data_IF_081424345991
#
_entry.id   IF_081424345991
#
_cell.length_a   1.000
_cell.length_b   1.000
_cell.length_c   1.000
_cell.angle_alpha   90.00
_cell.angle_beta   90.00
_cell.angle_gamma   90.00
#
_symmetry.space_group_name_H-M   'P 1'
#
loop_
_entity.id
_entity.type
_entity.pdbx_description
1 polymer ?
#
# COMPACT_ATOMS: atom_id res chain seq x y z
N UNK A 1 -41.69 -35.62 5.38
CA UNK A 1 -42.89 -35.66 5.24
C UNK A 1 -43.50 -33.81 4.95
N UNK A 2 -43.35 -33.14 3.77
CA UNK A 2 -44.36 -33.61 2.67
C UNK A 2 -43.87 -32.33 1.65
N UNK A 3 -43.51 -32.59 0.64
CA UNK A 3 -43.99 -32.07 -0.41
C UNK A 3 -44.82 -31.46 -0.88
N UNK A 4 -44.93 -30.04 -1.48
CA UNK A 4 -45.30 -29.71 -2.60
C UNK A 4 -45.06 -28.61 -3.77
N UNK A 5 -44.97 -29.27 -4.55
CA UNK A 5 -44.85 -28.19 -6.11
C UNK A 5 -46.02 -28.01 -6.36
N UNK A 6 -46.10 -26.90 -7.21
CA UNK A 6 -47.00 -26.47 -8.05
C UNK A 6 -46.41 -25.69 -8.82
N UNK A 7 -45.81 -25.68 -10.36
CA UNK A 7 -46.30 -25.38 -11.52
C UNK A 7 -46.80 -24.73 -12.56
N UNK A 8 -46.07 -23.77 -12.92
CA UNK A 8 -46.63 -23.20 -14.75
C UNK A 8 -47.75 -22.99 -14.87
N UNK A 9 -47.56 -21.87 -15.43
CA UNK A 9 -48.69 -21.53 -16.81
C UNK A 9 -48.12 -20.21 -17.72
N UNK A 10 -48.28 -21.46 -18.85
CA UNK A 10 -47.99 -20.93 -20.56
C UNK A 10 -48.74 -19.73 -20.91
N UNK A 11 -47.89 -18.46 -22.11
CA UNK A 11 -48.23 -18.01 -22.78
C UNK A 11 -49.38 -18.48 -23.27
N UNK A 12 -49.84 -17.09 -24.16
CA UNK A 12 -49.43 -16.84 -25.82
C UNK A 12 -50.09 -15.38 -25.86
N UNK A 13 -49.38 -14.54 -26.81
CA UNK A 13 -49.54 -14.87 -28.03
C UNK A 13 -50.19 -14.17 -29.06
N UNK A 14 -49.66 -13.20 -30.04
CA UNK A 14 -50.37 -12.65 -31.42
C UNK A 14 -49.49 -11.61 -32.25
N UNK A 15 -49.02 -11.93 -33.19
CA UNK A 15 -49.25 -11.77 -34.82
C UNK A 15 -49.71 -10.60 -35.19
N UNK A 16 -49.21 -10.21 -35.97
CA UNK A 16 -49.98 -9.42 -36.80
C UNK A 16 -49.30 -7.90 -37.54
N UNK A 17 -47.96 -8.35 -38.68
CA UNK A 17 -48.18 -8.53 -40.40
C UNK A 17 -48.58 -6.96 -40.57
N UNK A 18 -48.08 -6.38 -41.85
CA UNK A 18 -48.38 -6.44 -42.78
C UNK A 18 -47.31 -4.96 -43.52
N UNK A 19 -47.02 -5.42 -44.37
CA UNK A 19 -46.80 -5.46 -45.79
C UNK A 19 -46.56 -3.76 -46.81
N UNK A 20 -45.52 -3.86 -47.38
CA UNK A 20 -45.42 -3.26 -49.15
C UNK A 20 -44.88 -2.16 -48.98
N UNK A 21 -43.69 -1.60 -49.77
CA UNK A 21 -43.20 -2.14 -51.06
C UNK A 21 -43.36 -0.89 -51.83
N UNK A 22 -42.14 -0.41 -52.59
CA UNK A 22 -42.47 -0.11 -54.07
C UNK A 22 -41.02 0.35 -54.49
N UNK A 23 -41.11 -0.85 -55.18
CA UNK A 23 -39.63 -0.52 -56.63
C UNK A 23 -39.86 0.85 -56.99
N UNK A 24 -38.75 1.45 -57.94
CA UNK A 24 -38.31 2.51 -58.25
C UNK A 24 -37.41 2.65 -59.26
N UNK A 25 -37.13 1.92 -60.45
CA UNK A 25 -36.18 2.10 -61.40
C UNK A 25 -35.81 3.24 -61.78
N UNK A 26 -34.45 3.86 -62.20
CA UNK A 26 -34.35 5.02 -62.91
C UNK A 26 -32.76 4.97 -63.17
N UNK A 27 -32.74 4.85 -64.62
CA UNK A 27 -31.21 4.73 -65.48
C UNK A 27 -30.37 5.66 -65.40
N UNK A 28 -29.34 5.96 -65.40
CA UNK A 28 -28.11 6.63 -65.87
C UNK A 28 -27.98 8.37 -66.43
N UNK A 29 -26.55 8.41 -66.25
CA UNK A 29 -26.08 9.50 -67.26
C UNK A 29 -24.70 9.94 -66.82
N UNK A 30 -23.45 9.29 -67.15
CA UNK A 30 -22.23 9.95 -67.41
C UNK A 30 -21.84 11.46 -67.02
N UNK A 31 -20.87 11.26 -66.57
CA UNK A 31 -20.30 12.69 -66.98
C UNK A 31 -19.09 13.79 -65.97
N UNK A 32 -17.89 13.51 -66.13
CA UNK A 32 -17.07 14.23 -65.80
C UNK A 32 -16.37 14.15 -64.29
N UNK A 33 -15.08 13.72 -64.72
CA UNK A 33 -13.65 14.32 -63.36
C UNK A 33 -13.76 15.63 -63.22
N UNK A 34 -13.91 15.69 -62.13
CA UNK A 34 -13.42 16.53 -61.47
C UNK A 34 -12.47 15.94 -60.20
N UNK A 35 -11.04 16.02 -60.60
CA UNK A 35 -10.11 15.85 -59.48
C UNK A 35 -10.34 16.72 -58.17
N UNK A 36 -10.76 16.70 -57.32
CA UNK A 36 -10.87 16.98 -56.34
C UNK A 36 -9.67 16.69 -55.62
N UNK A 37 -8.34 17.80 -55.47
CA UNK A 37 -7.84 17.76 -54.56
C UNK A 37 -7.68 18.18 -53.14
N UNK A 38 -8.21 17.28 -52.45
CA UNK A 38 -8.34 17.65 -50.70
C UNK A 38 -6.88 17.42 -50.22
N UNK A 39 -6.75 18.36 -50.24
CA UNK A 39 -5.32 18.99 -48.71
C UNK A 39 -6.02 18.68 -47.79
N UNK A 40 -5.65 17.76 -47.22
CA UNK A 40 -5.43 17.62 -45.72
C UNK A 40 -4.64 18.21 -45.17
N UNK A 41 -5.42 19.10 -44.98
CA UNK A 41 -4.93 20.01 -43.52
C UNK A 41 -4.73 18.64 -42.36
N UNK A 42 -3.66 18.16 -42.14
CA UNK A 42 -3.09 17.85 -40.95
C UNK A 42 -3.08 19.10 -39.90
N UNK A 43 -4.69 19.48 -39.42
CA UNK A 43 -4.47 20.70 -38.35
C UNK A 43 -3.98 19.49 -37.04
N UNK A 44 -2.48 19.91 -36.88
CA UNK A 44 -1.80 19.30 -35.56
C UNK A 44 -2.40 20.49 -34.52
N UNK A 45 -3.66 19.83 -33.51
CA UNK A 45 -4.24 20.17 -32.92
C UNK A 45 -3.16 20.27 -31.81
N UNK A 46 -2.97 21.44 -31.32
CA UNK A 46 -2.03 22.00 -30.06
C UNK A 46 -2.26 20.47 -29.02
N UNK A 47 -1.16 19.88 -29.16
CA UNK A 47 -1.13 19.11 -27.74
C UNK A 47 -1.22 20.02 -26.12
N UNK A 48 -2.60 19.82 -25.95
CA UNK A 48 -2.45 20.53 -24.89
C UNK A 48 -1.92 19.60 -23.98
N UNK A 49 -0.72 20.06 -23.72
CA UNK A 49 0.24 19.73 -22.66
C UNK A 49 -0.73 18.97 -20.94
N UNK A 50 -1.23 17.68 -21.21
CA UNK A 50 -1.29 16.93 -20.30
C UNK A 50 -0.60 17.33 -18.99
N UNK A 51 -1.93 18.08 -18.34
CA UNK A 51 -1.57 18.14 -17.00
C UNK A 51 -1.67 17.22 -16.00
N UNK A 52 -0.54 15.92 -16.42
CA UNK A 52 0.07 15.07 -15.65
C UNK A 52 0.61 15.47 -14.28
N UNK A 53 0.46 14.53 -13.64
CA UNK A 53 1.00 14.69 -12.04
C UNK A 53 2.57 14.43 -12.00
N UNK A 54 3.24 15.28 -11.65
CA UNK A 54 4.50 14.86 -11.87
C UNK A 54 4.96 14.29 -10.63
N UNK A 55 5.76 12.60 -11.04
CA UNK A 55 6.03 11.59 -10.44
C UNK A 55 7.41 11.06 -10.75
N UNK A 56 8.31 10.25 -9.83
CA UNK A 56 9.47 9.82 -10.22
C UNK A 56 8.70 8.38 -10.32
N UNK A 57 9.55 7.57 -11.07
CA UNK A 57 9.20 6.44 -11.23
C UNK A 57 10.40 5.40 -10.92
N UNK A 58 10.53 4.58 -9.82
CA UNK A 58 11.51 3.54 -10.20
C UNK A 58 11.60 2.41 -10.50
N UNK A 59 12.64 1.80 -11.56
CA UNK A 59 12.31 0.69 -11.92
C UNK A 59 13.26 -0.63 -11.58
N UNK A 60 12.73 -1.79 -11.98
CA UNK A 60 13.12 -3.04 -10.99
C UNK A 60 14.79 -2.71 -11.26
N UNK A 61 15.55 -2.35 -12.16
CA UNK A 61 16.99 -2.27 -12.33
C UNK A 61 17.50 -1.18 -11.30
N UNK A 62 16.99 -0.29 -10.62
CA UNK A 62 17.13 0.39 -9.84
C UNK A 62 17.15 1.86 -10.04
N UNK A 63 17.24 1.86 -11.63
CA UNK A 63 16.96 2.85 -12.12
C UNK A 63 15.63 4.07 -11.57
N UNK A 64 15.94 5.24 -11.92
CA UNK A 64 14.64 5.92 -11.61
C UNK A 64 14.84 7.01 -12.81
N UNK A 65 13.21 7.49 -13.37
CA UNK A 65 12.35 8.57 -14.08
C UNK A 65 11.86 9.37 -13.91
N UNK A 66 11.93 10.49 -13.69
CA UNK A 66 11.15 11.41 -13.87
C UNK A 66 10.49 12.40 -15.26
N UNK A 67 9.26 12.77 -14.68
CA UNK A 67 8.21 12.75 -15.72
C UNK A 67 6.46 13.36 -15.22
N UNK A 68 6.21 13.39 -16.23
CA UNK A 68 4.53 13.50 -16.20
C UNK A 68 3.74 12.34 -15.81
N UNK A 69 3.10 11.74 -15.12
CA UNK A 69 2.50 10.61 -15.16
C UNK A 69 0.82 10.82 -16.19
N UNK A 70 1.03 9.77 -17.19
CA UNK A 70 -0.13 10.38 -18.09
C UNK A 70 -1.29 9.30 -18.05
N UNK A 71 -1.25 7.83 -17.62
CA UNK A 71 -2.05 7.07 -17.78
C UNK A 71 -1.34 5.99 -17.03
N UNK A 72 -1.71 4.84 -16.24
CA UNK A 72 -1.68 3.54 -15.86
C UNK A 72 -2.37 2.95 -16.04
N UNK A 73 -2.09 2.04 -17.10
CA UNK A 73 -3.48 1.09 -17.55
C UNK A 73 -2.88 -0.41 -16.99
N UNK A 74 -3.40 -1.25 -17.15
CA UNK A 74 -3.71 -3.01 -16.81
C UNK A 74 -1.99 -3.69 -16.68
N UNK A 75 -1.36 -3.20 -17.89
CA UNK A 75 0.06 -3.93 -18.31
C UNK A 75 1.54 -2.33 -18.63
N UNK A 76 0.77 -1.18 -18.66
CA UNK A 76 2.12 -0.49 -18.62
C UNK A 76 1.85 0.75 -17.79
N UNK A 77 2.47 1.94 -17.96
CA UNK A 77 2.41 2.85 -16.83
C UNK A 77 2.92 4.16 -18.31
N UNK A 78 2.34 4.73 -18.31
CA UNK A 78 2.43 5.61 -19.20
C UNK A 78 3.02 7.62 -18.52
N UNK A 79 4.43 7.85 -18.90
CA UNK A 79 4.67 8.89 -18.75
C UNK A 79 5.49 10.17 -19.47
N UNK A 80 4.93 10.68 -19.90
CA UNK A 80 5.42 11.90 -20.38
C UNK A 80 7.04 12.51 -19.78
N UNK A 81 7.78 12.40 -20.82
CA UNK A 81 9.06 13.60 -20.05
C UNK A 81 8.99 14.99 -20.02
N UNK A 82 10.32 15.99 -19.81
CA UNK A 82 10.44 16.77 -19.97
C UNK A 82 10.05 17.91 -21.72
N UNK A 83 10.07 16.91 -22.69
CA UNK A 83 10.03 17.32 -23.18
C UNK A 83 8.52 17.06 -24.09
N UNK A 84 7.74 16.65 -23.15
CA UNK A 84 6.45 16.01 -23.90
C UNK A 84 5.90 14.62 -24.65
N UNK A 85 6.98 14.10 -24.75
CA UNK A 85 7.47 12.54 -25.28
C UNK A 85 6.56 11.67 -24.75
N UNK A 86 5.80 11.05 -25.19
CA UNK A 86 5.42 9.69 -24.05
C UNK A 86 5.81 8.73 -24.47
N UNK A 87 6.61 7.89 -23.03
CA UNK A 87 7.31 6.63 -23.29
C UNK A 87 6.05 5.75 -22.25
N UNK A 88 6.09 4.30 -22.54
CA UNK A 88 5.62 3.60 -22.00
C UNK A 88 6.34 2.60 -20.98
N UNK A 89 6.34 2.25 -20.12
CA UNK A 89 7.11 1.41 -18.73
C UNK A 89 6.06 0.19 -18.46
N UNK A 90 6.63 -1.02 -18.84
CA UNK A 90 5.92 -1.93 -18.21
C UNK A 90 5.48 -2.76 -16.82
N UNK A 91 4.31 -2.40 -16.09
CA UNK A 91 4.38 -2.04 -15.12
C UNK A 91 5.16 -3.68 -14.33
N UNK A 92 5.36 -4.95 -14.75
CA UNK A 92 6.23 -6.01 -14.04
C UNK A 92 7.64 -5.48 -13.65
N UNK A 93 8.28 -3.97 -14.66
CA UNK A 93 9.33 -3.35 -14.38
C UNK A 93 9.19 -2.32 -13.14
N UNK A 94 8.31 -1.67 -12.73
CA UNK A 94 7.96 -0.49 -12.49
C UNK A 94 7.96 -0.95 -10.96
N UNK A 95 8.44 -0.45 -9.81
CA UNK A 95 8.86 -0.71 -8.34
C UNK A 95 7.72 0.21 -7.65
N UNK A 96 8.36 1.45 -7.78
CA UNK A 96 7.78 2.70 -7.64
C UNK A 96 7.04 3.76 -8.60
N UNK A 97 5.90 4.75 -7.76
CA UNK A 97 5.24 5.96 -8.45
C UNK A 97 5.47 6.53 -7.27
N UNK A 98 6.08 7.38 -7.23
CA UNK A 98 6.43 8.67 -6.03
C UNK A 98 5.89 9.90 -6.51
N UNK A 99 4.41 10.64 -5.87
CA UNK A 99 4.41 12.05 -6.58
C UNK A 99 5.81 12.94 -6.06
N UNK A 100 5.95 13.65 -7.04
CA UNK A 100 6.98 14.70 -6.24
C UNK A 100 5.87 16.52 -5.44
N UNK A 101 6.11 16.16 -4.47
CA UNK A 101 5.61 17.55 -4.06
C UNK A 101 6.14 18.68 -3.92
N UNK A 102 7.25 19.59 -5.11
CA UNK A 102 7.73 20.26 -5.67
C UNK A 102 6.88 20.76 -6.44
N UNK A 103 5.27 21.09 -6.50
CA UNK A 103 4.45 21.92 -6.78
C UNK A 103 3.80 22.42 -6.30
N UNK A 104 3.81 23.77 -6.55
CA UNK A 104 3.43 24.72 -5.57
C UNK A 104 1.47 24.19 -5.88
N UNK A 105 1.00 24.22 -5.01
CA UNK A 105 -0.62 23.61 -5.08
C UNK A 105 -0.99 22.35 -4.38
N UNK A 106 -0.17 21.58 -3.60
CA UNK A 106 -0.13 20.72 -2.94
C UNK A 106 -0.56 21.17 -1.20
N UNK A 107 -1.47 21.03 -0.32
CA UNK A 107 -2.15 21.52 0.41
C UNK A 107 -1.14 20.84 1.64
N UNK A 108 -0.71 21.66 2.54
CA UNK A 108 0.32 21.35 2.97
C UNK A 108 -0.63 19.90 4.20
N UNK A 109 -0.15 18.89 4.76
CA UNK A 109 -1.02 17.42 4.89
C UNK A 109 -1.13 18.38 6.97
N UNK A 110 -1.43 19.35 7.02
CA UNK A 110 -1.69 20.31 8.13
C UNK A 110 -2.76 20.03 8.80
N UNK A 111 -4.14 19.48 8.13
CA UNK A 111 -4.98 19.61 8.51
C UNK A 111 -4.93 18.37 9.01
N UNK A 112 -4.88 17.78 10.75
CA UNK A 112 -5.48 16.93 11.28
C UNK A 112 -6.45 16.13 10.95
N UNK A 113 -6.27 14.67 10.48
CA UNK A 113 -7.85 14.67 10.26
C UNK A 113 -8.46 14.18 11.21
N UNK A 114 -10.04 14.57 11.36
CA UNK A 114 -10.63 13.74 12.47
C UNK A 114 -10.73 12.72 12.46
N UNK A 115 -11.23 11.80 11.95
CA UNK A 115 -11.22 10.92 11.69
C UNK A 115 -10.62 9.69 11.30
N UNK A 116 -10.35 8.61 12.11
CA UNK A 116 -9.50 7.62 11.75
C UNK A 116 -10.25 5.89 11.99
N UNK A 117 -10.47 5.25 10.23
CA UNK A 117 -10.78 4.02 10.69
C UNK A 117 -10.34 3.01 10.87
N UNK A 118 -10.15 1.95 11.52
CA UNK A 118 -9.59 0.73 11.63
C UNK A 118 -10.31 -0.64 11.05
N UNK A 119 -9.75 -1.08 9.64
CA UNK A 119 -9.84 -1.75 8.84
C UNK A 119 -9.73 -3.66 9.54
N UNK A 120 -10.48 -4.57 8.99
CA UNK A 120 -10.04 -5.72 10.32
C UNK A 120 -8.86 -6.52 9.25
N UNK A 121 -8.07 -5.77 8.41
CA UNK A 121 -6.85 -6.35 7.75
C UNK A 121 -5.71 -5.48 8.36
N UNK A 122 -6.25 -4.43 9.23
CA UNK A 122 -5.24 -3.68 10.28
C UNK A 122 -4.37 -2.41 9.27
N UNK A 123 -5.29 -2.08 7.93
CA UNK A 123 -5.28 -0.81 6.98
C UNK A 123 -6.33 0.04 7.79
N UNK A 124 -5.12 1.29 8.11
CA UNK A 124 -5.66 2.62 9.03
C UNK A 124 -5.63 3.35 7.81
N UNK A 125 -7.17 4.15 7.52
CA UNK A 125 -7.55 5.17 6.98
C UNK A 125 -8.04 6.84 8.04
N UNK A 126 -7.32 7.67 7.34
CA UNK A 126 -7.79 9.19 7.87
C UNK A 126 -8.44 10.05 7.05
N UNK A 127 -9.60 10.74 7.81
CA UNK A 127 -10.45 11.71 6.73
C UNK A 127 -10.91 12.52 8.03
N UNK A 128 -12.14 13.51 7.20
CA UNK A 128 -12.68 14.50 8.20
C UNK A 128 -13.86 13.88 8.93
N UNK A 129 -14.58 13.28 7.94
CA UNK A 129 -15.69 13.02 8.30
C UNK A 129 -16.13 11.35 8.21
N UNK A 130 -16.94 10.46 9.08
CA UNK A 130 -17.23 9.18 8.59
C UNK A 130 -18.83 8.86 9.35
N UNK A 131 -19.73 8.36 7.92
CA UNK A 131 -20.87 8.05 7.99
C UNK A 131 -21.22 6.77 7.91
N UNK A 132 -22.41 6.24 8.11
CA UNK A 132 -22.85 4.90 8.41
C UNK A 132 -24.18 4.44 8.12
N UNK A 133 -25.07 4.46 7.00
CA UNK A 133 -26.55 3.73 7.23
C UNK A 133 -26.83 2.91 5.54
N UNK A 134 -27.05 1.87 6.75
CA UNK A 134 -27.51 0.80 6.08
C UNK A 134 -26.14 -0.64 5.54
N UNK A 135 -25.77 -0.47 4.48
CA UNK A 135 -25.04 -1.32 4.18
C UNK A 135 -23.44 -1.32 3.98
N UNK A 136 -23.56 -0.15 3.24
CA UNK A 136 -21.90 0.78 3.01
C UNK A 136 -21.73 2.07 4.76
N UNK A 137 -20.79 1.68 4.75
CA UNK A 137 -19.56 2.97 5.85
C UNK A 137 -19.38 4.03 4.32
N UNK A 138 -18.98 5.40 4.84
CA UNK A 138 -18.93 6.25 3.80
C UNK A 138 -17.65 7.68 5.09
N UNK A 139 -16.50 7.02 4.38
CA UNK A 139 -14.80 7.67 4.66
C UNK A 139 -14.60 8.98 4.14
N UNK A 140 -15.02 10.50 4.03
CA UNK A 140 -14.86 11.70 3.29
C UNK A 140 -13.60 12.01 4.01
N UNK A 141 -12.64 12.97 3.21
CA UNK A 141 -11.14 13.60 3.49
C UNK A 141 -11.16 14.23 2.29
N UNK A 142 -9.25 14.33 2.41
CA UNK A 142 -8.64 14.68 1.20
C UNK A 142 -8.44 14.21 -0.10
N UNK A 143 -8.89 12.57 0.30
CA UNK A 143 -8.55 11.53 -0.73
C UNK A 143 -10.06 11.22 -1.82
N UNK A 144 -10.87 12.47 -1.07
CA UNK A 144 -11.97 12.36 -2.35
C UNK A 144 -13.38 11.10 -0.59
N UNK A 145 -14.04 11.20 -1.46
CA UNK A 145 -15.22 10.07 -0.66
C UNK A 145 -15.10 8.66 -1.28
N UNK A 146 -14.12 7.54 0.03
CA UNK A 146 -14.53 6.23 0.20
C UNK A 146 -15.28 5.75 0.78
N UNK A 147 -15.94 4.38 0.18
CA UNK A 147 -17.15 3.66 0.29
C UNK A 147 -16.65 2.78 0.93
N UNK A 148 -16.70 1.98 2.47
CA UNK A 148 -16.21 1.05 3.06
C UNK A 148 -17.01 -0.29 3.32
N UNK A 149 -16.97 -1.51 3.02
CA UNK A 149 -18.03 -2.73 3.58
C UNK A 149 -17.86 -2.29 4.67
N UNK A 150 -19.29 -1.82 5.57
CA UNK A 150 -19.13 -2.33 7.02
C UNK A 150 -18.95 -3.41 7.76
N UNK A 151 -18.60 -4.51 6.97
CA UNK A 151 -18.20 -5.93 7.72
C UNK A 151 -16.48 -5.64 7.50
N UNK A 152 -16.22 -4.73 7.07
CA UNK A 152 -14.63 -4.69 7.00
C UNK A 152 -13.96 -3.76 8.14
N UNK A 153 -14.79 -2.81 8.66
CA UNK A 153 -14.49 -1.25 9.45
C UNK A 153 -14.44 -2.40 10.75
N UNK A 154 -13.23 -2.22 11.47
CA UNK A 154 -12.98 -2.46 12.73
C UNK A 154 -13.41 -1.41 13.95
N UNK A 155 -12.75 -0.87 14.08
CA UNK A 155 -12.95 0.66 14.57
C UNK A 155 -12.98 2.18 13.98
N UNK A 156 -13.29 2.98 14.18
CA UNK A 156 -13.45 4.42 14.17
C UNK A 156 -13.35 5.25 15.33
N UNK A 157 -12.29 6.08 15.26
CA UNK A 157 -11.99 6.90 16.58
C UNK A 157 -11.68 8.10 16.00
N UNK A 158 -12.53 9.33 16.84
CA UNK A 158 -12.74 10.50 16.48
C UNK A 158 -11.70 11.45 17.17
N UNK A 159 -10.95 12.22 16.48
CA UNK A 159 -10.22 13.06 17.29
C UNK A 159 -10.84 14.76 17.81
N UNK A 160 -10.65 14.68 19.09
CA UNK A 160 -11.07 16.24 19.19
C UNK A 160 -10.16 17.06 18.60
N UNK A 161 -10.86 18.45 18.14
CA UNK A 161 -10.20 19.81 17.41
C UNK A 161 -8.91 20.02 18.48
N UNK A 162 -7.75 20.19 18.23
CA UNK A 162 -6.88 20.82 19.40
C UNK A 162 -6.29 19.73 20.25
N UNK A 163 -6.71 18.17 20.10
CA UNK A 163 -6.34 17.45 20.78
C UNK A 163 -4.72 17.37 20.93
N UNK A 164 -3.76 17.69 21.66
CA UNK A 164 -2.25 16.83 21.19
C UNK A 164 -2.45 15.23 21.44
N UNK A 165 -1.68 14.42 20.70
CA UNK A 165 -2.01 13.24 20.33
C UNK A 165 -2.12 12.15 21.58
N UNK A 166 -3.71 12.43 22.00
CA UNK A 166 -4.01 11.57 22.92
C UNK A 166 -3.70 10.55 22.62
N UNK A 167 -3.26 9.42 24.16
CA UNK A 167 -3.46 7.95 24.09
C UNK A 167 -4.59 7.40 23.19
N UNK A 168 -4.20 6.63 22.23
CA UNK A 168 -5.14 5.84 21.77
C UNK A 168 -6.03 5.04 22.44
N UNK A 169 -7.53 5.17 22.37
CA UNK A 169 -8.26 4.24 23.34
C UNK A 169 -8.25 2.49 23.08
N UNK A 170 -7.72 2.36 22.02
CA UNK A 170 -7.63 1.30 21.37
C UNK A 170 -6.75 0.21 21.93
N UNK A 171 -6.01 0.62 22.95
CA UNK A 171 -5.18 0.09 23.72
C UNK A 171 -5.36 0.19 24.77
N UNK A 172 -6.77 0.49 25.25
CA UNK A 172 -7.24 0.14 26.73
C UNK A 172 -8.46 -0.33 26.44
N UNK A 173 -8.94 -1.21 25.65
CA UNK A 173 -10.26 -1.99 25.23
C UNK A 173 -9.86 -2.95 26.77
N UNK A 174 -10.93 -3.04 27.24
CA UNK A 174 -11.16 -4.49 28.04
C UNK A 174 -11.09 -5.86 27.66
N UNK A 175 -10.03 -6.58 28.18
CA UNK A 175 -10.06 -7.60 27.88
C UNK A 175 -11.86 -8.89 28.08
N UNK A 176 -12.26 -9.60 27.28
CA UNK A 176 -13.31 -10.04 27.28
C UNK A 176 -14.65 -9.72 26.67
N UNK A 177 -14.56 -8.54 25.85
CA UNK A 177 -15.44 -7.79 25.23
C UNK A 177 -16.16 -8.49 24.33
N UNK A 178 -17.58 -8.78 25.14
CA UNK A 178 -18.67 -10.00 24.04
C UNK A 178 -19.65 -9.24 23.33
N UNK A 179 -19.71 -7.88 22.91
CA UNK A 179 -20.48 -7.13 21.90
C UNK A 179 -19.44 -5.94 21.44
N UNK A 180 -20.11 -5.30 20.58
CA UNK A 180 -19.54 -3.86 19.88
C UNK A 180 -19.74 -3.19 20.88
N UNK A 181 -18.39 -1.95 21.10
CA UNK A 181 -18.28 -1.27 21.94
C UNK A 181 -18.37 0.43 21.37
N UNK A 182 -19.22 1.46 22.28
CA UNK A 182 -19.14 2.85 21.97
C UNK A 182 -18.35 3.34 23.54
N UNK A 183 -17.07 4.20 23.07
CA UNK A 183 -16.26 4.53 23.61
C UNK A 183 -16.89 6.36 23.69
N UNK A 184 -17.28 6.66 25.07
CA UNK A 184 -17.30 7.94 25.52
C UNK A 184 -16.16 8.41 26.27
N UNK A 185 -15.80 9.48 25.69
CA UNK A 185 -14.79 10.73 26.40
C UNK A 185 -15.34 10.85 27.32
N UNK A 186 -14.21 10.68 28.60
CA UNK A 186 -14.49 11.61 29.90
C UNK A 186 -12.81 12.37 30.37
N UNK A 187 -13.24 13.11 31.12
CA UNK A 187 -12.14 13.86 31.46
C UNK A 187 -10.61 12.97 32.09
N UNK A 188 -11.05 12.06 32.61
CA UNK A 188 -10.19 11.41 33.63
C UNK A 188 -9.60 10.01 32.53
N UNK A 189 -10.50 9.89 31.12
CA UNK A 189 -10.02 8.38 30.38
C UNK A 189 -10.93 8.30 29.35
N UNK A 190 -11.73 7.31 29.59
CA UNK A 190 -12.70 6.06 28.50
C UNK A 190 -13.30 5.81 29.44
N UNK A 191 -14.95 5.58 28.72
CA UNK A 191 -15.67 4.62 29.65
C UNK A 191 -16.32 3.87 28.20
N UNK A 192 -16.57 2.73 28.73
CA UNK A 192 -16.57 1.70 27.23
C UNK A 192 -18.17 0.95 27.58
N UNK A 193 -18.83 1.48 26.47
CA UNK A 193 -19.94 0.70 26.76
C UNK A 193 -20.25 -0.32 25.54
N UNK A 194 -20.84 -1.74 26.19
CA UNK A 194 -21.34 -2.81 25.22
C UNK A 194 -22.32 -2.33 24.92
N UNK A 195 -22.82 -2.53 23.22
CA UNK A 195 -23.92 -2.39 22.57
C UNK A 195 -23.99 -2.90 21.57
N UNK A 196 -25.18 -2.69 20.22
CA UNK A 196 -25.11 -3.08 19.24
C UNK A 196 -24.98 -1.54 18.62
N UNK A 197 -24.21 -1.49 17.75
CA UNK A 197 -23.99 -0.09 16.98
C UNK A 197 -25.35 -0.24 14.97
N UNK A 198 -26.07 0.41 15.58
CA UNK A 198 -27.21 0.45 14.35
C UNK A 198 -27.16 1.67 13.14
N UNK A 199 -26.60 2.56 13.58
CA UNK A 199 -26.37 3.59 12.48
C UNK A 199 -25.58 5.08 12.69
N UNK A 200 -24.82 5.65 11.83
CA UNK A 200 -23.98 6.75 12.67
C UNK A 200 -24.48 7.67 11.33
N UNK A 201 -24.80 8.85 11.68
CA UNK A 201 -24.61 9.96 11.19
C UNK A 201 -23.93 11.52 12.13
N UNK A 202 -23.85 12.37 11.30
CA UNK A 202 -22.77 13.75 11.89
C UNK A 202 -23.22 13.93 12.98
N UNK A 203 -24.63 13.70 13.61
CA UNK A 203 -24.94 14.44 15.03
C UNK A 203 -24.96 13.55 16.12
N UNK A 204 -25.32 12.09 15.54
CA UNK A 204 -25.61 10.99 16.24
C UNK A 204 -25.05 9.88 16.32
N UNK A 205 -24.92 8.87 17.44
CA UNK A 205 -24.86 7.69 16.93
C UNK A 205 -25.90 6.93 17.45
N UNK A 206 -26.25 6.01 17.13
CA UNK A 206 -27.53 5.09 17.55
C UNK A 206 -26.99 3.56 17.81
N UNK A 207 -27.60 3.28 18.99
CA UNK A 207 -27.17 2.23 19.41
C UNK A 207 -28.75 1.20 20.36
N UNK A 208 -28.21 0.13 20.49
CA UNK A 208 -29.21 -0.85 20.42
C UNK A 208 -28.27 -1.78 22.34
N UNK A 209 -28.88 -1.36 23.05
CA UNK A 209 -28.38 -1.38 24.07
C UNK A 209 -29.84 -2.11 25.23
N UNK A 210 -29.93 -3.62 25.43
CA UNK A 210 -30.85 -4.44 26.48
C UNK A 210 -32.19 -3.61 25.87
N UNK A 211 -32.61 -4.12 24.45
CA UNK A 211 -33.39 -4.29 23.51
C UNK A 211 -33.97 -2.66 22.92
N UNK A 212 -33.57 -1.72 23.64
CA UNK A 212 -33.78 -0.44 23.72
C UNK A 212 -32.84 0.37 22.49
N UNK A 213 -33.48 1.16 21.40
CA UNK A 213 -32.72 1.90 20.36
C UNK A 213 -32.89 3.38 21.53
N UNK A 214 -31.10 3.82 21.69
CA UNK A 214 -30.49 4.71 22.58
C UNK A 214 -29.98 5.77 21.11
N UNK A 215 -30.23 6.74 21.10
CA UNK A 215 -29.68 8.16 20.26
C UNK A 215 -28.30 8.31 21.26
N UNK A 216 -27.47 8.59 20.60
CA UNK A 216 -25.91 9.23 21.37
C UNK A 216 -25.67 10.26 20.50
N UNK A 217 -25.43 11.21 21.20
CA UNK A 217 -24.79 12.84 20.82
C UNK A 217 -23.34 12.68 20.19
N UNK A 218 -23.01 12.59 18.94
CA UNK A 218 -22.11 11.98 18.16
C UNK A 218 -20.53 13.19 18.70
N UNK A 219 -20.81 14.37 19.08
CA UNK A 219 -19.82 15.03 19.95
C UNK A 219 -19.55 14.25 21.64
N UNK A 220 -19.46 13.19 21.86
CA UNK A 220 -19.48 12.28 23.11
C UNK A 220 -18.69 11.58 22.76
N UNK A 221 -18.83 10.58 21.98
CA UNK A 221 -18.37 9.40 21.46
C UNK A 221 -17.00 9.70 20.73
N UNK A 222 -15.92 9.13 21.04
CA UNK A 222 -14.72 9.50 21.20
C UNK A 222 -13.75 8.34 19.80
N UNK A 223 -14.92 7.02 19.96
CA UNK A 223 -14.39 5.43 19.22
C UNK A 223 -16.01 4.77 19.61
N UNK A 224 -16.05 3.98 18.14
CA UNK A 224 -16.62 2.81 18.37
C UNK A 224 -15.58 1.51 17.65
N UNK A 225 -16.15 0.53 18.33
CA UNK A 225 -15.40 -0.93 17.87
C UNK A 225 -16.45 -1.48 17.77
N UNK A 226 -16.31 -2.69 16.32
CA UNK A 226 -17.29 -3.64 16.22
C UNK A 226 -16.15 -4.91 16.60
N UNK A 227 -17.02 -5.81 17.26
CA UNK A 227 -16.61 -7.41 17.14
C UNK A 227 -16.38 -7.78 15.89
N UNK A 228 -15.29 -8.09 15.49
CA UNK A 228 -15.14 -8.52 14.36
C UNK A 228 -13.98 -9.50 14.66
N UNK A 229 -13.49 -10.63 13.90
CA UNK A 229 -12.68 -11.03 13.87
C UNK A 229 -11.89 -10.50 12.82
N UNK A 230 -10.38 -10.99 12.89
CA UNK A 230 -9.67 -10.00 12.32
C UNK A 230 -9.08 -11.14 10.66
N UNK A 231 -9.74 -10.33 9.81
CA UNK A 231 -9.53 -10.96 8.47
C UNK A 231 -8.37 -11.17 8.11
N UNK A 232 -8.14 -12.83 7.49
CA UNK A 232 -7.08 -12.77 6.59
C UNK A 232 -6.54 -12.16 5.44
N UNK A 233 -5.53 -10.97 5.63
CA UNK A 233 -5.60 -10.52 4.63
C UNK A 233 -4.83 -11.21 3.09
N UNK A 234 -5.68 -10.82 2.33
CA UNK A 234 -5.30 -11.26 1.28
C UNK A 234 -3.98 -10.41 0.43
N UNK A 235 -2.93 -10.97 0.57
CA UNK A 235 -2.20 -10.40 0.11
C UNK A 235 -1.84 -9.53 -1.42
N UNK A 236 -2.96 -8.31 -1.56
CA UNK A 236 -2.76 -7.44 -2.26
C UNK A 236 -1.37 -6.90 -3.15
N UNK A 237 -1.20 -7.08 -4.22
CA UNK A 237 -0.42 -7.08 -4.71
C UNK A 237 0.44 -5.30 -4.98
N UNK A 238 -0.43 -4.43 -4.57
CA UNK A 238 0.19 -3.27 -4.69
C UNK A 238 -0.38 -2.41 -3.51
N UNK A 239 0.76 -1.46 -3.10
CA UNK A 239 -0.16 -0.80 -1.78
C UNK A 239 0.17 0.62 -2.24
N UNK A 240 -0.86 1.44 -2.38
CA UNK A 240 -1.19 2.52 -2.31
C UNK A 240 -1.39 3.56 -1.12
N UNK A 241 -0.33 4.68 -0.98
CA UNK A 241 0.00 5.38 -0.09
C UNK A 241 -1.03 6.71 -0.47
N UNK A 242 -1.85 7.38 0.72
CA UNK A 242 -2.53 8.25 0.00
C UNK A 242 -2.60 9.11 1.39
N UNK A 243 -2.98 10.70 1.55
CA UNK A 243 -3.49 11.28 2.20
C UNK A 243 -4.22 10.65 3.87
N UNK A 244 -3.86 10.81 4.69
CA UNK A 244 -4.64 9.81 5.51
C UNK A 244 -4.07 8.50 5.86
N UNK A 245 -3.67 7.41 5.08
CA UNK A 245 -3.19 6.29 5.54
C UNK A 245 -2.77 5.38 3.74
N UNK A 246 -2.66 4.05 4.05
CA UNK A 246 -2.32 3.40 3.13
C UNK A 246 -3.36 1.85 2.93
N UNK A 247 -3.55 1.85 1.45
CA UNK A 247 -4.43 0.77 0.89
C UNK A 247 -3.64 0.18 0.03
N UNK A 248 -4.20 -1.30 0.01
CA UNK A 248 -3.16 -2.72 -0.50
C UNK A 248 -4.65 -3.04 -1.71
N UNK A 249 -4.31 -2.71 -2.83
CA UNK A 249 -5.12 -3.24 -3.93
C UNK A 249 -4.31 -4.19 -4.99
N UNK A 250 -5.75 -5.19 -5.78
CA UNK A 250 -5.32 -5.67 -6.49
C UNK A 250 -5.04 -5.26 -7.72
N UNK A 251 -5.85 -4.41 -8.13
CA UNK A 251 -5.53 -3.63 -9.40
C UNK A 251 -5.42 -2.04 -9.06
N UNK A 252 -4.64 -1.62 -9.84
CA UNK A 252 -4.23 0.26 -9.77
C UNK A 252 -4.81 0.63 -11.70
N UNK A 253 -5.24 1.36 -11.42
CA UNK A 253 -5.52 2.41 -12.79
C UNK A 253 -5.54 3.99 -12.76
N UNK A 254 -5.11 4.37 -13.22
CA UNK A 254 -4.83 6.22 -13.30
C UNK A 254 -5.27 6.63 -14.27
N UNK A 255 -6.54 7.44 -13.49
CA UNK A 255 -7.40 8.45 -15.18
C UNK A 255 -7.26 10.20 -15.04
N UNK A 256 -7.76 10.88 -15.78
CA UNK A 256 -7.68 11.76 -15.75
C UNK A 256 -8.86 12.47 -14.73
N UNK A 257 -9.96 11.58 -14.36
CA UNK A 257 -10.24 12.00 -13.10
C UNK A 257 -9.54 11.39 -11.62
N UNK A 258 -8.55 10.70 -11.42
CA UNK A 258 -8.27 10.18 -10.28
C UNK A 258 -7.35 8.72 -10.20
N UNK A 259 -6.97 8.41 -9.44
CA UNK A 259 -6.43 6.65 -9.10
C UNK A 259 -8.03 6.08 -8.82
N UNK A 260 -8.22 4.99 -9.39
CA UNK A 260 -8.83 3.84 -9.40
C UNK A 260 -8.44 2.82 -8.81
N UNK A 261 -8.35 2.93 -7.40
CA UNK A 261 -8.03 1.12 -6.85
C UNK A 261 -9.66 0.20 -7.33
N UNK A 262 -8.74 -1.26 -7.63
CA UNK A 262 -9.73 -2.56 -7.12
C UNK A 262 -9.22 -2.83 -5.56
N UNK A 263 -9.56 -3.07 -5.01
CA UNK A 263 -9.15 -3.00 -3.49
C UNK A 263 -10.18 -3.80 -2.57
N UNK A 264 -9.95 -5.19 -2.20
CA UNK A 264 -10.50 -5.61 -1.24
C UNK A 264 -11.28 -5.08 0.33
N UNK A 265 -10.41 -3.96 0.33
CA UNK A 265 -10.58 -3.34 1.87
C UNK A 265 -11.88 -2.44 1.51
N UNK A 266 -11.70 -1.94 -0.01
CA UNK A 266 -12.80 -0.93 0.17
C UNK A 266 -14.03 -1.71 -1.24
N UNK A 267 -15.38 -0.37 -1.15
CA UNK A 267 -16.40 -1.03 -2.57
C UNK A 267 -15.40 -1.04 -3.90
N UNK A 268 -15.13 -2.53 -4.67
CA UNK A 268 -14.94 -2.53 -5.45
C UNK A 268 -14.02 -1.71 -6.22
N UNK A 269 -14.39 -0.51 -6.79
CA UNK A 269 -13.54 0.70 -8.08
C UNK A 269 -13.41 1.90 -7.08
N UNK A 270 -12.87 2.12 -6.03
CA UNK A 270 -12.91 3.15 -5.04
C UNK A 270 -11.97 4.60 -6.45
N UNK A 271 -12.84 5.21 -6.64
CA UNK A 271 -11.75 6.88 -7.34
C UNK A 271 -11.20 7.30 -6.04
N UNK A 272 -10.07 7.71 -5.97
CA UNK A 272 -9.37 8.57 -4.97
C UNK A 272 -8.66 9.66 -5.62
N UNK A 273 -8.85 10.98 -5.45
CA UNK A 273 -8.33 12.49 -5.77
C UNK A 273 -6.76 11.78 -6.39
N UNK A 274 -6.42 12.04 -7.43
CA UNK A 274 -5.25 12.42 -7.76
C UNK A 274 -4.20 13.22 -6.82
N UNK A 275 -4.69 14.25 -6.61
CA UNK A 275 -3.89 15.09 -5.20
C UNK A 275 -3.96 14.57 -3.93
N UNK A 276 -4.34 13.27 -3.72
CA UNK A 276 -4.05 12.58 -2.21
C UNK A 276 -3.02 11.65 -2.33
N UNK A 277 -3.00 11.53 -4.07
CA UNK A 277 -2.20 9.70 -4.07
C UNK A 277 -0.52 10.15 -3.43
N UNK A 278 0.01 9.60 -2.75
CA UNK A 278 1.47 10.20 -2.35
C UNK A 278 2.92 9.19 -3.07
N UNK A 279 2.19 7.91 -3.49
CA UNK A 279 3.21 6.90 -3.59
C UNK A 279 2.33 5.41 -3.88
N UNK A 280 2.52 5.45 -4.76
CA UNK A 280 1.90 3.59 -5.55
C UNK A 280 3.04 2.81 -5.53
N UNK A 281 3.45 1.52 -4.70
CA UNK A 281 4.42 0.52 -4.42
C UNK A 281 3.86 -0.88 -5.15
N UNK A 282 4.72 -1.15 -6.03
CA UNK A 282 4.36 -2.45 -6.76
C UNK A 282 4.90 -3.29 -5.95
N UNK A 283 6.38 -3.40 -5.81
CA UNK A 283 6.93 -4.19 -4.98
C UNK A 283 6.48 -4.58 -3.22
N UNK A 284 5.27 -4.13 -2.95
CA UNK A 284 5.28 -4.27 -1.81
C UNK A 284 4.67 -5.88 -1.30
N UNK A 285 3.30 -5.92 -2.37
CA UNK A 285 3.65 -8.13 -2.55
C UNK A 285 4.50 -8.67 -2.95
N UNK A 286 5.81 -8.21 -3.39
CA UNK A 286 6.84 -9.16 -4.32
C UNK A 286 7.89 -8.98 -3.61
N UNK A 287 8.19 -8.07 -2.82
CA UNK A 287 9.36 -7.81 -1.88
C UNK A 287 8.96 -8.32 -0.44
N UNK A 288 10.12 -9.34 0.21
CA UNK A 288 10.42 -9.63 1.70
C UNK A 288 11.07 -8.82 2.00
N UNK A 289 11.24 -7.89 2.62
CA UNK A 289 12.21 -6.95 3.96
C UNK A 289 12.65 -7.37 4.71
N UNK A 290 14.06 -8.26 4.93
CA UNK A 290 14.49 -8.73 5.96
C UNK A 290 14.41 -8.24 7.53
N UNK A 291 14.84 -6.63 7.69
CA UNK A 291 14.03 -5.98 8.37
C UNK A 291 13.11 -6.25 9.20
N UNK A 292 12.16 -7.20 8.74
CA UNK A 292 10.99 -7.26 9.41
C UNK A 292 10.36 -8.70 9.38
N UNK A 293 11.37 -9.64 8.63
CA UNK A 293 11.67 -11.00 8.78
C UNK A 293 12.15 -11.63 9.59
N UNK A 294 11.75 -12.49 10.90
CA UNK A 294 12.48 -13.38 11.46
C UNK A 294 13.95 -14.29 10.70
N UNK A 295 14.81 -14.87 10.72
CA UNK A 295 16.34 -15.27 10.39
C UNK A 295 15.38 -16.60 10.57
N UNK A 296 15.60 -17.93 10.00
CA UNK A 296 15.66 -19.14 10.14
C UNK A 296 16.43 -19.39 11.34
N UNK A 297 17.82 -18.95 10.85
CA UNK A 297 19.03 -19.59 11.75
C UNK A 297 19.72 -17.95 12.16
N UNK A 298 19.91 -17.54 12.90
CA UNK A 298 20.47 -16.85 14.01
C UNK A 298 21.48 -17.37 14.55
N UNK A 299 22.85 -17.31 14.39
CA UNK A 299 24.33 -17.52 15.38
C UNK A 299 24.58 -15.60 15.55
N UNK A 300 25.09 -15.51 16.49
CA UNK A 300 25.99 -14.56 17.42
C UNK A 300 27.33 -14.91 18.33
N UNK A 301 28.62 -14.36 17.88
CA UNK A 301 29.81 -15.10 18.72
C UNK A 301 30.30 -13.91 18.51
N UNK A 302 30.03 -13.09 19.95
CA UNK A 302 30.52 -11.87 19.80
C UNK A 302 32.08 -12.08 20.23
N UNK A 303 32.69 -10.74 20.50
CA UNK A 303 34.64 -10.84 20.52
C UNK A 303 34.63 -11.68 21.88
N UNK A 304 33.96 -11.72 23.39
CA UNK A 304 34.04 -12.12 24.09
C UNK A 304 33.14 -13.67 24.55
N UNK A 305 33.18 -13.78 23.40
CA UNK A 305 33.48 -15.74 23.00
C UNK A 305 31.49 -15.94 23.29
N UNK A 306 31.02 -16.92 24.11
CA UNK A 306 29.40 -17.39 23.54
C UNK A 306 28.62 -16.30 24.46
N UNK A 307 27.56 -15.80 23.98
CA UNK A 307 26.73 -15.08 25.11
C UNK A 307 25.73 -16.27 25.69
N UNK A 308 25.74 -17.62 24.84
CA UNK A 308 24.88 -18.57 26.08
C UNK A 308 25.47 -18.40 27.71
N UNK A 309 26.50 -17.94 27.85
CA UNK A 309 26.50 -18.01 29.15
C UNK A 309 26.24 -16.52 30.36
N UNK A 310 25.74 -15.56 29.69
CA UNK A 310 25.27 -14.05 29.56
C UNK A 310 23.46 -13.90 29.47
N UNK A 311 22.85 -14.42 30.52
CA UNK A 311 21.41 -14.20 30.08
C UNK A 311 20.80 -12.65 30.19
N UNK A 312 20.47 -12.86 28.90
CA UNK A 312 19.95 -10.97 28.03
C UNK A 312 20.79 -10.45 27.45
N UNK A 313 21.86 -10.95 26.62
CA UNK A 313 22.98 -10.16 26.12
C UNK A 313 22.57 -10.32 24.48
N UNK A 314 22.28 -11.81 24.73
CA UNK A 314 22.42 -12.19 23.45
C UNK A 314 21.07 -11.35 22.19
N UNK A 315 20.17 -10.89 22.77
CA UNK A 315 19.38 -9.62 21.70
C UNK A 315 19.76 -8.50 21.49
N UNK A 316 20.92 -7.97 22.16
CA UNK A 316 21.99 -6.73 22.28
C UNK A 316 22.61 -7.18 21.11
N UNK A 317 23.32 -7.83 20.25
CA UNK A 317 23.95 -8.67 19.68
C UNK A 317 23.21 -9.16 18.12
N UNK A 318 21.73 -9.45 18.23
CA UNK A 318 20.82 -9.70 16.97
C UNK A 318 21.28 -8.60 16.21
N UNK A 319 20.89 -8.98 15.01
CA UNK A 319 21.01 -8.12 13.69
C UNK A 319 19.23 -7.28 14.20
N UNK A 320 19.31 -6.02 13.94
CA UNK A 320 18.27 -5.53 15.00
C UNK A 320 17.70 -4.12 13.49
N UNK A 321 16.32 -4.33 13.27
CA UNK A 321 15.90 -3.34 12.28
C UNK A 321 16.31 -1.70 12.86
N UNK A 322 16.96 -0.41 12.08
CA UNK A 322 17.22 0.12 12.12
C UNK A 322 15.66 1.65 10.90
N UNK A 323 15.47 2.59 11.48
CA UNK A 323 14.61 3.55 10.41
C UNK A 323 15.31 4.33 9.81
N UNK A 324 15.14 4.65 8.93
CA UNK A 324 15.68 5.76 8.04
C UNK A 324 15.90 7.02 8.95
N UNK A 325 17.06 7.67 8.87
CA UNK A 325 17.88 8.70 9.24
C UNK A 325 18.03 9.82 8.20
N UNK A 326 18.59 11.03 8.93
CA UNK A 326 19.17 12.21 8.52
C UNK A 326 19.94 11.47 7.26
N UNK A 327 20.88 10.64 7.79
CA UNK A 327 22.01 10.03 6.76
C UNK A 327 21.94 9.10 6.14
N UNK A 328 20.50 7.95 6.38
CA UNK A 328 20.54 6.96 5.15
C UNK A 328 18.59 7.25 4.86
N UNK A 329 18.63 7.62 4.27
CA UNK A 329 16.93 7.90 3.78
C UNK A 329 16.08 6.72 3.50
N UNK A 330 16.83 5.35 4.00
CA UNK A 330 16.32 4.41 4.02
C UNK A 330 15.94 3.45 5.53
N UNK A 331 14.90 2.64 5.60
CA UNK A 331 15.18 2.30 6.38
C UNK A 331 15.81 0.69 6.50
N UNK A 332 17.08 0.08 7.15
CA UNK A 332 17.46 -0.73 7.02
C UNK A 332 17.80 -2.04 8.46
N UNK A 333 18.94 -2.90 8.30
CA UNK A 333 18.81 -4.18 9.37
C UNK A 333 20.54 -3.96 9.60
N UNK A 334 20.73 -3.69 10.52
CA UNK A 334 22.37 -3.59 11.20
C UNK A 334 22.68 -4.92 11.98
N UNK A 335 23.69 -5.16 11.61
CA UNK A 335 24.17 -6.50 11.69
C UNK A 335 25.95 -6.11 12.56
N UNK A 336 26.23 -6.91 13.68
CA UNK A 336 27.42 -6.88 14.33
C UNK A 336 28.18 -7.64 13.36
N UNK A 337 29.52 -7.65 13.57
CA UNK A 337 30.28 -8.63 13.01
C UNK A 337 30.24 -9.96 14.18
N UNK A 338 30.67 -11.03 13.69
CA UNK A 338 30.39 -12.28 14.29
C UNK A 338 29.19 -12.89 14.21
N UNK A 339 28.52 -12.53 13.24
CA UNK A 339 26.67 -13.13 12.95
C UNK A 339 27.09 -13.71 12.15
N UNK A 340 26.01 -14.77 12.15
CA UNK A 340 25.62 -15.46 11.05
C UNK A 340 24.38 -15.32 11.18
N UNK A 341 23.35 -14.80 10.41
CA UNK A 341 21.95 -15.25 10.08
C UNK A 341 21.72 -15.74 8.50
N UNK A 342 20.15 -16.58 8.81
CA UNK A 342 19.86 -17.37 7.35
C UNK A 342 18.33 -16.97 7.47
N UNK A 343 18.27 -16.64 6.60
CA UNK A 343 16.52 -16.22 5.63
C UNK A 343 16.21 -17.62 5.08
N UNK A 344 14.96 -17.84 4.62
CA UNK A 344 14.41 -18.71 4.36
C UNK A 344 14.07 -17.94 2.85
N UNK A 345 14.26 -18.18 1.15
CA UNK A 345 14.16 -17.38 0.30
C UNK A 345 12.42 -18.14 -0.39
N UNK A 346 11.74 -16.53 -0.63
CA UNK A 346 10.07 -17.49 -0.57
C UNK A 346 10.39 -17.81 -2.41
N UNK A 347 9.31 -19.03 -2.47
CA UNK A 347 9.38 -19.02 -3.32
C UNK A 347 8.65 -18.62 -4.56
N UNK A 348 9.60 -18.07 -5.74
CA UNK A 348 9.48 -17.46 -7.29
C UNK A 348 10.40 -16.24 -6.89
N UNK A 349 11.33 -15.79 -6.02
CA UNK A 349 12.19 -14.98 -5.78
C UNK A 349 13.41 -15.26 -6.87
N UNK A 350 13.59 -13.71 -7.25
CA UNK A 350 14.72 -13.74 -8.42
C UNK A 350 15.77 -12.88 -8.17
N UNK A 351 15.71 -12.01 -6.88
CA UNK A 351 16.59 -10.94 -6.86
C UNK A 351 16.95 -10.69 -5.29
N UNK A 352 18.00 -10.63 -4.77
CA UNK A 352 17.94 -10.09 -3.02
C UNK A 352 19.28 -8.94 -3.61
N UNK A 353 18.45 -7.69 -3.06
CA UNK A 353 19.04 -6.52 -3.26
C UNK A 353 19.16 -5.90 -1.83
N UNK A 354 20.27 -5.20 -1.91
CA UNK A 354 20.78 -3.78 -0.51
C UNK A 354 21.55 -2.93 -0.89
N UNK A 355 21.99 -2.01 0.08
CA UNK A 355 23.13 -1.13 -0.15
C UNK A 355 23.95 -1.18 1.42
N UNK A 356 24.94 -1.72 1.17
CA UNK A 356 25.83 -2.25 2.46
C UNK A 356 26.78 -0.93 2.60
N UNK A 357 26.45 -0.57 4.05
CA UNK A 357 27.91 1.05 4.63
C UNK A 357 28.61 0.18 6.08
N UNK A 358 29.46 0.98 6.52
CA UNK A 358 29.35 0.69 7.68
C UNK A 358 29.08 2.16 9.00
N UNK A 359 28.18 1.55 9.84
CA UNK A 359 27.41 2.04 10.37
C UNK A 359 27.89 2.72 11.37
N UNK A 360 28.95 1.89 12.07
CA UNK A 360 29.73 2.74 12.75
C UNK A 360 31.18 2.37 13.56
N UNK A 361 31.74 2.68 13.84
CA UNK A 361 33.18 2.14 14.64
C UNK A 361 34.04 2.06 14.18
N UNK A 362 35.67 1.27 14.66
CA UNK A 362 36.61 1.61 14.50
C UNK A 362 37.65 0.62 13.16
N UNK A 363 36.85 0.10 12.80
CA UNK A 363 37.30 -1.02 12.01
C UNK A 363 36.43 -1.64 10.76
N UNK A 364 37.28 -2.15 9.75
CA UNK A 364 36.74 -2.71 8.88
C UNK A 364 35.66 -4.06 8.82
N UNK A 365 34.80 -4.26 8.30
CA UNK A 365 33.91 -5.55 8.57
C UNK A 365 33.67 -6.31 7.08
N UNK A 366 34.04 -7.45 7.40
CA UNK A 366 33.78 -8.24 6.05
C UNK A 366 32.41 -8.79 6.13
N UNK A 367 31.79 -8.79 4.63
CA UNK A 367 30.37 -8.61 4.07
C UNK A 367 30.22 -9.85 3.63
N UNK A 368 29.84 -10.93 3.93
CA UNK A 368 29.96 -12.60 3.08
C UNK A 368 28.27 -12.53 2.86
N UNK A 369 27.92 -12.49 0.99
CA UNK A 369 26.43 -13.38 0.92
C UNK A 369 26.17 -14.35 0.75
N UNK A 370 25.82 -15.32 1.24
CA UNK A 370 25.57 -16.97 1.13
C UNK A 370 24.33 -17.41 0.27
N UNK A 371 24.24 -17.96 -0.67
CA UNK A 371 22.76 -18.56 -1.72
C UNK A 371 23.18 -20.03 -1.33
N UNK A 372 22.11 -20.94 -0.58
CA UNK A 372 22.16 -22.10 0.32
C UNK A 372 23.74 -21.55 0.72
N UNK A 373 24.92 -23.16 0.32
CA UNK A 373 26.18 -23.32 0.45
C UNK A 373 26.99 -22.37 -0.40
N UNK A 374 26.65 -21.60 -1.29
CA UNK A 374 27.76 -20.69 -2.36
C UNK A 374 27.79 -19.65 -2.00
N UNK A 375 29.29 -18.92 -1.89
CA UNK A 375 29.62 -17.79 -1.72
C UNK A 375 29.31 -16.45 -2.93
N UNK A 376 28.06 -16.12 -2.74
CA UNK A 376 27.83 -15.30 -4.08
C UNK A 376 28.30 -13.63 -4.49
N UNK A 377 28.83 -13.02 -2.96
CA UNK A 377 28.99 -12.14 -2.30
C UNK A 377 30.03 -11.88 -1.36
N UNK A 378 31.14 -11.42 -1.34
CA UNK A 378 32.44 -11.00 -0.33
C UNK A 378 33.09 -9.73 -0.62
N UNK A 379 33.14 -8.83 0.68
CA UNK A 379 33.66 -7.15 0.65
C UNK A 379 33.73 -7.04 1.55
N UNK A 380 35.42 -6.46 2.18
CA UNK A 380 35.51 -5.51 3.39
C UNK A 380 34.84 -4.25 3.15
N UNK A 381 33.89 -3.89 4.30
CA UNK A 381 33.12 -2.64 4.24
C UNK A 381 33.95 -1.89 5.41
N UNK A 382 34.30 -0.29 4.74
CA UNK A 382 34.72 0.30 5.76
C UNK A 382 34.33 1.91 5.73
N UNK A 383 33.71 2.35 4.45
CA UNK A 383 33.30 3.48 4.22
C UNK A 383 31.49 3.22 4.91
N UNK A 384 31.17 5.00 5.31
CA UNK A 384 29.80 5.37 5.26
C UNK A 384 29.24 5.12 3.97
N UNK A 385 29.64 5.13 2.76
CA UNK A 385 29.31 5.20 1.66
C UNK A 385 28.37 3.86 1.04
N UNK A 386 27.09 4.10 0.84
CA UNK A 386 26.56 3.28 0.70
C UNK A 386 26.99 1.82 -0.56
N UNK A 387 27.33 0.77 -0.55
CA UNK A 387 27.93 -0.12 -1.77
C UNK A 387 26.29 -0.88 -1.97
N UNK A 388 26.36 -0.79 -3.58
CA UNK A 388 24.71 -1.67 -3.88
C UNK A 388 25.28 -2.96 -4.35
N UNK A 389 24.50 -3.73 -3.78
CA UNK A 389 24.40 -5.12 -3.62
C UNK A 389 23.15 -5.66 -4.39
N UNK A 390 23.43 -6.49 -5.43
CA UNK A 390 22.49 -6.71 -6.33
C UNK A 390 22.65 -8.61 -6.80
N UNK A 391 21.51 -9.34 -6.16
CA UNK A 391 22.51 -10.87 -6.37
C UNK A 391 21.03 -11.79 -6.82
N UNK A 392 21.26 -12.79 -7.69
CA UNK A 392 20.79 -13.58 -8.24
C UNK A 392 19.79 -14.78 -7.21
N UNK A 393 18.82 -14.50 -6.89
CA UNK A 393 18.60 -15.85 -6.13
C UNK A 393 17.21 -16.83 -6.41
N UNK A 394 17.50 -16.87 -7.51
CA UNK A 394 16.22 -17.19 -8.45
C UNK A 394 16.17 -18.84 -8.07
N UNK A 395 17.25 -19.56 -7.78
CA UNK A 395 17.64 -20.84 -7.54
C UNK A 395 17.60 -21.27 -6.29
N UNK A 396 18.20 -20.77 -5.49
CA UNK A 396 18.06 -20.76 -4.05
C UNK A 396 16.79 -20.92 -3.08
N UNK A 397 17.57 -21.40 -2.25
CA UNK A 397 15.94 -21.47 -0.99
C UNK A 397 16.57 -20.98 0.42
N UNK A 398 17.82 -21.11 0.74
CA UNK A 398 18.22 -19.66 1.79
C UNK A 398 19.38 -18.94 1.12
N UNK A 399 19.03 -17.51 1.59
CA UNK A 399 19.96 -16.88 1.78
C UNK A 399 20.81 -16.04 3.21
N UNK A 400 22.03 -16.32 2.84
CA UNK A 400 22.75 -16.46 4.67
C UNK A 400 23.56 -14.95 4.44
N UNK A 401 23.71 -14.18 5.23
CA UNK A 401 24.42 -13.18 5.75
C UNK A 401 25.23 -12.96 6.68
N UNK A 402 26.68 -12.76 6.89
CA UNK A 402 27.83 -13.22 7.42
C UNK A 402 28.31 -12.24 7.39
N UNK A 403 28.33 -11.35 8.55
CA UNK A 403 28.93 -10.18 9.00
C UNK A 403 30.38 -10.71 9.85
N UNK A 404 31.94 -10.32 10.27
CA UNK A 404 32.57 -10.69 10.47
C UNK A 404 34.28 -9.80 10.50
N UNK A 405 34.99 -9.86 11.45
CA UNK A 405 35.90 -9.21 11.70
C UNK A 405 36.72 -8.85 10.17
N UNK A 406 36.76 -7.88 9.91
CA UNK A 406 37.73 -7.66 8.95
C UNK A 406 39.71 -7.96 9.20
N UNK A 407 40.18 -8.06 8.03
CA UNK A 407 41.88 -8.28 8.74
C UNK A 407 42.41 -7.69 9.56
N UNK A 408 41.97 -6.28 10.03
CA UNK A 408 42.50 -5.45 11.20
C UNK A 408 41.70 -5.87 12.35
N UNK A 409 41.02 -7.18 12.64
CA UNK A 409 40.89 -7.96 13.61
C UNK A 409 39.71 -7.40 14.56
N UNK A 410 39.82 -7.71 15.93
CA UNK A 410 38.63 -7.04 16.91
C UNK A 410 37.53 -5.87 17.03
N UNK A 411 37.87 -4.51 16.16
CA UNK A 411 37.68 -3.30 16.39
C UNK A 411 36.78 -3.53 15.37
N UNK A 412 36.28 -4.36 14.35
CA UNK A 412 35.31 -3.89 13.56
C UNK A 412 33.82 -3.65 14.00
N UNK A 413 33.40 -2.37 13.13
CA UNK A 413 32.47 -1.79 13.58
C UNK A 413 31.32 -2.69 13.13
N UNK A 414 29.78 -2.31 13.65
CA UNK A 414 28.68 -2.82 12.37
C UNK A 414 28.27 -2.50 10.95
N UNK A 415 27.66 -2.99 10.60
CA UNK A 415 27.34 -3.10 9.11
C UNK A 415 26.04 -2.88 8.67
N UNK A 416 25.95 -2.16 8.17
CA UNK A 416 24.35 -1.56 8.08
C UNK A 416 24.03 -1.88 6.29
N UNK A 417 23.02 -2.75 6.24
CA UNK A 417 22.42 -3.01 5.15
C UNK A 417 21.22 -2.34 4.80
N UNK A 418 20.98 -1.04 3.93
CA UNK A 418 19.86 -0.42 3.43
C UNK A 418 18.58 -1.06 2.83
N UNK A 419 17.74 -1.49 2.77
CA UNK A 419 16.66 -1.96 2.59
C UNK A 419 16.62 -3.60 1.90
N UNK A 420 17.43 -4.22 2.77
CA UNK A 420 17.72 -5.82 2.30
C UNK A 420 16.53 -6.66 2.28
N UNK A 421 16.22 -6.85 0.65
CA UNK A 421 14.93 -7.14 0.11
C UNK A 421 14.91 -8.29 -0.74
N UNK A 422 13.98 -9.35 -0.54
CA UNK A 422 14.29 -10.29 -1.13
C UNK A 422 12.55 -10.18 -2.06
N UNK A 423 13.09 -9.99 -3.41
CA UNK A 423 12.10 -9.62 -4.76
C UNK A 423 11.72 -11.09 -5.93
N UNK A 424 10.60 -11.05 -5.63
CA UNK A 424 9.76 -12.24 -6.42
C UNK A 424 10.03 -11.52 -8.19
#
# INVERSE_FOLDING_TARGET
MSIRRCDTVREPGSTCAGLAGFAGVGRAAAGAWRMLVVAACLVAAPLLAAEGVAVRVEIDDGTAEEGRLVEIGAESLQMADASGRVRSIPLERVRTVERRSDLPGGRPATAESRVRVLLTDATSLAGDDFAWSGAAATLSGSAGRVELPLARVRAVEWRAEGAAASASWLDSVPEGTASDLVVIGKPDGFEFVECAISTISPDTVTVVLDDETIPVKRSKVVGLRWLRADAVVPVGRTTVEIDGGSLRADAVAWTTAGLVLDAAAVDRKTLVNAAAVKRIDYAAGRTTLLSGAAPERLDVEPFFGSLARIEGLAPAFAPRPVAADALHGKPGLLVRPRTVAVWRIPPGSRRFRTAVSHAAGAGPAVVTIMVDDRRVFEQAVSGTEPVPVVLDVSSGRRLGITVDFGPAGAMAGAVRFEEPAIEQ
#
